data_IF_725840096548
#
_entry.id   IF_725840096548
#
_cell.length_a   1.000
_cell.length_b   1.000
_cell.length_c   1.000
_cell.angle_alpha   90.00
_cell.angle_beta   90.00
_cell.angle_gamma   90.00
#
_symmetry.space_group_name_H-M   'P 1'
#
loop_
_entity.id
_entity.type
_entity.pdbx_description
1 polymer ?
#
# COMPACT_ATOMS: atom_id res chain seq x y z
N UNK A 1 -9.00 -60.39 49.43
CA UNK A 1 -7.64 -60.63 49.79
C UNK A 1 -7.21 -61.19 48.84
N UNK A 2 -6.05 -60.25 47.95
CA UNK A 2 -4.68 -61.14 47.96
C UNK A 2 -4.09 -59.84 46.98
N UNK A 3 -2.83 -59.21 47.90
CA UNK A 3 -2.30 -58.50 47.92
C UNK A 3 -0.76 -58.63 46.59
N UNK A 4 -0.74 -58.25 46.14
CA UNK A 4 0.61 -58.24 45.36
C UNK A 4 1.32 -56.82 44.93
N UNK A 5 2.55 -56.55 45.24
CA UNK A 5 3.49 -55.42 45.41
C UNK A 5 3.84 -54.26 44.56
N UNK A 6 4.15 -53.19 45.10
CA UNK A 6 4.71 -52.11 44.55
C UNK A 6 6.07 -52.43 43.58
N UNK A 7 6.28 -52.23 41.93
CA UNK A 7 7.64 -51.94 41.74
C UNK A 7 7.66 -50.58 41.15
N UNK A 8 8.59 -49.40 41.64
CA UNK A 8 8.73 -48.41 41.27
C UNK A 8 9.66 -48.22 39.96
N UNK A 9 9.49 -47.75 39.04
CA UNK A 9 10.53 -47.84 37.66
C UNK A 9 10.54 -46.29 37.73
N UNK A 10 11.58 -45.90 38.25
CA UNK A 10 12.59 -44.87 37.83
C UNK A 10 13.22 -44.48 36.31
N UNK A 11 11.89 -43.98 35.57
CA UNK A 11 12.71 -43.44 33.81
C UNK A 11 13.39 -42.31 33.89
N UNK A 12 14.90 -42.39 33.96
CA UNK A 12 15.31 -41.15 33.50
C UNK A 12 15.14 -40.54 32.24
N UNK A 13 14.56 -39.88 31.96
CA UNK A 13 13.92 -39.31 30.81
C UNK A 13 15.26 -38.03 29.95
N UNK A 14 15.88 -38.21 29.35
CA UNK A 14 16.94 -37.82 28.84
C UNK A 14 16.10 -36.63 28.03
N UNK A 15 15.87 -35.57 28.27
CA UNK A 15 15.54 -34.08 27.65
C UNK A 15 16.45 -34.05 26.48
N UNK A 16 16.41 -35.00 25.39
CA UNK A 16 16.93 -34.54 23.63
C UNK A 16 16.53 -33.03 23.35
N UNK A 17 16.95 -31.89 23.88
CA UNK A 17 15.78 -30.88 23.47
C UNK A 17 17.35 -30.16 21.83
N UNK A 18 16.54 -30.67 20.73
CA UNK A 18 17.44 -30.74 19.74
C UNK A 18 16.20 -29.45 19.58
N UNK A 19 16.65 -28.30 19.76
CA UNK A 19 16.39 -27.09 18.55
C UNK A 19 17.25 -27.00 17.14
N UNK A 20 16.02 -26.78 16.28
CA UNK A 20 16.50 -26.76 15.04
C UNK A 20 17.31 -25.26 14.89
N UNK A 21 18.31 -25.35 14.69
CA UNK A 21 18.75 -24.03 14.19
C UNK A 21 19.04 -24.12 12.67
N UNK A 22 17.63 -23.88 12.03
CA UNK A 22 17.34 -23.36 10.71
C UNK A 22 17.75 -21.89 11.02
N UNK A 23 19.06 -21.58 11.43
CA UNK A 23 19.44 -20.10 10.71
C UNK A 23 20.04 -20.75 8.93
N UNK A 24 18.88 -20.57 8.46
CA UNK A 24 19.16 -20.38 6.83
C UNK A 24 19.63 -19.04 6.51
N UNK A 25 20.71 -18.50 6.39
CA UNK A 25 21.56 -17.58 5.98
C UNK A 25 20.39 -17.12 4.65
N UNK A 26 19.20 -16.43 4.39
CA UNK A 26 18.58 -15.82 3.57
C UNK A 26 19.26 -14.80 3.47
N UNK A 27 20.08 -15.29 1.73
CA UNK A 27 21.01 -14.35 0.95
C UNK A 27 20.40 -13.06 0.81
N UNK A 28 20.70 -11.57 1.46
CA UNK A 28 20.62 -11.03 1.44
C UNK A 28 19.94 -10.50 -0.38
N UNK A 29 18.53 -10.71 -0.18
CA UNK A 29 18.44 -10.78 -2.03
C UNK A 29 18.90 -9.70 -2.58
N UNK A 30 19.70 -10.03 -3.86
CA UNK A 30 19.99 -9.09 -4.89
C UNK A 30 18.81 -7.68 -4.85
N UNK A 31 18.77 -7.07 -4.07
CA UNK A 31 17.74 -5.88 -3.96
C UNK A 31 17.62 -5.33 -4.72
N UNK A 32 16.68 -6.20 -5.75
CA UNK A 32 15.67 -5.65 -7.18
C UNK A 32 15.14 -4.42 -6.82
N UNK A 33 15.76 -3.18 -7.57
CA UNK A 33 15.71 -2.18 -7.32
C UNK A 33 14.48 -1.62 -7.75
N UNK A 34 13.16 -1.00 -6.63
CA UNK A 34 12.02 -0.65 -6.79
C UNK A 34 11.96 0.60 -7.92
N UNK A 35 12.88 0.98 -8.30
CA UNK A 35 13.12 1.73 -9.92
C UNK A 35 12.68 1.35 -11.07
N UNK A 36 12.83 -0.31 -11.30
CA UNK A 36 12.64 -1.24 -11.91
C UNK A 36 11.17 -1.57 -12.05
N UNK A 37 10.46 -1.35 -11.13
CA UNK A 37 8.87 -1.86 -11.58
C UNK A 37 8.12 -0.67 -12.46
N UNK A 38 7.05 -1.82 -12.98
CA UNK A 38 6.15 -1.01 -13.98
C UNK A 38 5.43 -0.34 -13.62
N UNK A 39 5.12 -0.51 -12.12
CA UNK A 39 3.65 0.31 -11.79
C UNK A 39 2.53 -0.03 -12.40
N UNK A 40 1.65 1.27 -12.14
CA UNK A 40 -0.07 0.78 -12.64
C UNK A 40 -0.34 1.54 -13.56
N UNK A 41 -1.34 1.23 -14.53
CA UNK A 41 -1.80 1.90 -15.41
C UNK A 41 -3.39 2.59 -14.91
N UNK A 42 -3.57 3.83 -14.77
CA UNK A 42 -5.17 4.17 -14.84
C UNK A 42 -6.24 4.05 -15.59
N UNK A 43 -7.04 3.54 -15.60
CA UNK A 43 -7.99 2.93 -16.19
C UNK A 43 -9.60 3.50 -15.50
N UNK A 44 -10.57 3.84 -16.51
CA UNK A 44 -12.27 3.78 -16.31
C UNK A 44 -12.23 5.50 -15.36
N UNK A 45 -11.07 6.32 -15.71
CA UNK A 45 -10.92 7.69 -15.27
C UNK A 45 -12.85 8.36 -15.30
N UNK A 46 -12.87 8.93 -13.93
CA UNK A 46 -14.40 9.63 -14.26
C UNK A 46 -14.23 10.54 -13.43
N UNK A 47 -14.22 11.69 -13.75
CA UNK A 47 -14.28 13.33 -13.38
C UNK A 47 -15.38 13.67 -13.07
N UNK A 48 -15.85 14.50 -12.32
CA UNK A 48 -16.69 15.47 -11.95
C UNK A 48 -15.87 17.00 -11.32
N UNK A 49 -17.17 17.97 -10.69
CA UNK A 49 -16.78 19.07 -10.41
C UNK A 49 -15.75 19.22 -9.54
N UNK A 50 -15.82 18.20 -8.50
CA UNK A 50 -15.07 18.02 -6.91
C UNK A 50 -13.84 17.28 -7.12
N UNK A 51 -13.50 16.75 -8.55
CA UNK A 51 -12.59 15.50 -8.68
C UNK A 51 -12.89 14.58 -9.39
N UNK A 52 -12.02 13.95 -9.29
CA UNK A 52 -11.83 12.54 -10.21
C UNK A 52 -11.97 11.47 -9.16
N UNK A 53 -12.44 9.56 -9.91
CA UNK A 53 -11.75 8.55 -9.37
C UNK A 53 -11.11 7.70 -10.36
N UNK A 54 -10.05 6.60 -10.48
CA UNK A 54 -9.58 6.20 -11.92
C UNK A 54 -9.46 4.52 -11.15
N UNK A 55 -9.22 3.64 -11.53
CA UNK A 55 -9.07 2.72 -11.32
C UNK A 55 -7.63 2.02 -11.93
N UNK A 56 -6.45 2.24 -10.95
CA UNK A 56 -5.32 1.71 -11.16
C UNK A 56 -5.29 0.39 -11.20
N UNK A 57 -4.79 -0.49 -12.94
CA UNK A 57 -3.71 -2.02 -12.65
C UNK A 57 -2.65 -2.24 -12.62
N UNK A 58 -2.07 -3.32 -11.91
CA UNK A 58 -0.38 -3.11 -11.75
C UNK A 58 -0.51 -3.40 -13.27
N UNK A 59 0.99 -3.11 -14.05
CA UNK A 59 1.46 -3.04 -15.50
C UNK A 59 2.40 -4.37 -15.48
N UNK A 60 2.86 -5.13 -14.23
CA UNK A 60 3.65 -5.99 -14.09
C UNK A 60 3.67 -6.42 -12.58
N UNK A 61 3.82 -7.89 -12.30
CA UNK A 61 4.49 -7.86 -11.08
C UNK A 61 5.47 -7.32 -10.92
N UNK A 62 5.70 -6.89 -9.63
CA UNK A 62 6.97 -6.08 -8.81
C UNK A 62 7.10 -7.29 -7.81
N UNK A 63 6.50 -7.66 -6.86
CA UNK A 63 6.80 -8.65 -5.58
C UNK A 63 8.13 -8.68 -5.17
N UNK A 64 8.58 -7.36 -4.70
CA UNK A 64 10.13 -7.25 -4.31
C UNK A 64 10.06 -7.04 -2.61
N UNK A 65 8.98 -6.76 -2.18
CA UNK A 65 8.86 -6.42 -0.34
C UNK A 65 7.56 -7.59 0.11
N UNK A 66 6.93 -8.16 -0.90
CA UNK A 66 5.73 -8.97 -0.49
C UNK A 66 4.74 -8.87 -1.80
N UNK A 67 3.79 -9.51 -1.82
CA UNK A 67 2.81 -9.52 -2.78
C UNK A 67 2.11 -8.24 -3.39
N UNK A 68 2.00 -8.33 -4.51
CA UNK A 68 1.75 -7.05 -5.46
C UNK A 68 0.16 -6.96 -5.46
N UNK A 69 -0.80 -5.69 -4.87
CA UNK A 69 -2.09 -5.04 -4.65
C UNK A 69 -2.20 -5.06 -6.28
N UNK A 70 -2.87 -6.03 -6.83
CA UNK A 70 -3.08 -5.78 -8.48
C UNK A 70 -4.21 -4.93 -9.02
N UNK A 71 -5.21 -4.53 -7.58
CA UNK A 71 -6.07 -3.46 -8.75
C UNK A 71 -6.60 -2.87 -6.89
N UNK A 72 -5.89 -1.20 -6.98
CA UNK A 72 -6.23 -0.15 -6.48
C UNK A 72 -7.34 1.02 -7.03
N UNK A 73 -7.85 1.84 -6.29
CA UNK A 73 -9.00 2.93 -6.29
C UNK A 73 -7.62 4.38 -6.08
N UNK A 74 -7.47 4.87 -6.88
CA UNK A 74 -7.32 6.29 -6.90
C UNK A 74 -8.91 7.51 -6.90
N UNK A 75 -8.78 8.33 -5.29
CA UNK A 75 -9.70 8.95 -5.16
C UNK A 75 -9.25 10.37 -5.40
N UNK A 76 -9.62 11.49 -6.16
CA UNK A 76 -8.82 12.38 -5.78
C UNK A 76 -10.38 13.87 -5.49
N UNK A 77 -9.96 14.52 -4.34
CA UNK A 77 -11.49 15.19 -3.80
C UNK A 77 -10.59 16.75 -3.72
N UNK A 78 -11.03 17.85 -4.33
CA UNK A 78 -11.13 19.31 -3.76
C UNK A 78 -11.78 19.40 -2.91
N UNK A 79 -11.56 19.51 -1.71
CA UNK A 79 -11.64 19.74 -0.49
C UNK A 79 -11.95 21.32 -0.03
N UNK A 80 -11.34 21.98 -0.05
CA UNK A 80 -11.36 23.14 -0.05
C UNK A 80 -10.58 24.36 -1.13
N UNK A 81 -10.37 25.55 -1.06
CA UNK A 81 -9.67 25.79 -2.36
C UNK A 81 -8.20 25.97 -1.98
N UNK A 82 -7.49 25.40 -1.59
CA UNK A 82 -6.07 24.81 -1.13
C UNK A 82 -6.15 23.92 -0.30
N UNK A 83 -7.04 22.88 -0.33
CA UNK A 83 -6.72 21.58 -0.48
C UNK A 83 -7.02 20.69 -1.27
N UNK A 84 -6.45 19.72 -1.82
CA UNK A 84 -6.34 18.61 -2.75
C UNK A 84 -6.05 17.18 -2.08
N UNK A 85 -7.02 16.60 -1.73
CA UNK A 85 -6.50 15.12 -1.07
C UNK A 85 -6.80 14.39 -2.26
N UNK A 86 -5.69 13.59 -2.35
CA UNK A 86 -5.83 12.82 -3.10
C UNK A 86 -5.30 10.88 -2.18
N UNK A 87 -6.08 9.86 -2.32
CA UNK A 87 -6.49 8.39 -2.10
C UNK A 87 -5.88 7.92 -2.75
N UNK A 88 -4.97 6.62 -2.39
CA UNK A 88 -4.82 5.51 -3.66
C UNK A 88 -4.80 4.64 -2.19
N UNK A 89 -5.75 3.49 -2.94
CA UNK A 89 -5.98 2.33 -1.69
C UNK A 89 -6.56 1.20 -2.69
N UNK A 90 -6.14 -0.44 -2.18
CA UNK A 90 -6.56 -1.44 -2.41
C UNK A 90 -7.99 -1.19 -2.90
N UNK A 91 -8.68 -1.75 -3.81
CA UNK A 91 -10.00 -1.34 -4.52
C UNK A 91 -11.08 -2.74 -3.45
N UNK A 92 -10.07 -3.90 -3.24
CA UNK A 92 -10.71 -4.71 -2.15
C UNK A 92 -11.20 -4.15 -1.08
N UNK A 93 -10.50 -2.77 -0.66
CA UNK A 93 -10.71 -2.36 1.16
C UNK A 93 -9.96 -3.14 1.68
N UNK A 94 -9.82 -3.83 1.69
CA UNK A 94 -8.84 -4.35 2.91
C UNK A 94 -7.30 -4.10 3.86
N UNK A 95 -7.79 -2.93 3.63
CA UNK A 95 -5.58 -2.62 4.13
C UNK A 95 -6.26 -1.52 5.12
N UNK A 96 -5.76 -1.56 6.50
CA UNK A 96 -5.85 -0.53 7.17
C UNK A 96 -5.66 1.19 6.59
N UNK A 97 -6.74 1.93 7.12
CA UNK A 97 -6.75 3.16 7.06
C UNK A 97 -6.97 3.84 8.78
N UNK A 98 -6.36 4.66 9.01
CA UNK A 98 -6.26 5.61 9.76
C UNK A 98 -7.57 6.22 10.60
N UNK A 99 -8.21 5.50 11.49
CA UNK A 99 -9.59 5.63 12.01
C UNK A 99 -10.12 7.19 12.02
N UNK A 100 -11.19 7.89 11.71
CA UNK A 100 -11.64 9.38 11.79
C UNK A 100 -11.76 9.88 12.85
N UNK A 101 -12.18 8.96 14.09
CA UNK A 101 -12.03 9.80 15.32
C UNK A 101 -10.42 10.06 15.56
N UNK A 102 -9.43 9.53 15.06
CA UNK A 102 -7.64 9.66 15.53
C UNK A 102 -7.19 10.77 14.68
N UNK A 103 -7.95 10.46 13.14
CA UNK A 103 -7.46 11.91 12.06
C UNK A 103 -8.85 11.76 12.00
N UNK A 104 -9.95 13.33 11.46
CA UNK A 104 -10.72 13.50 10.86
C UNK A 104 -10.75 13.82 9.59
N UNK A 105 -11.28 13.59 8.75
CA UNK A 105 -11.36 13.95 7.29
C UNK A 105 -12.18 15.19 6.86
N UNK A 106 -11.52 15.82 6.21
CA UNK A 106 -13.17 16.75 5.65
C UNK A 106 -14.06 16.34 4.85
N UNK A 107 -15.06 16.49 5.02
CA UNK A 107 -16.33 16.11 4.12
C UNK A 107 -16.70 17.44 3.46
N UNK A 108 -15.89 18.71 2.93
CA UNK A 108 -16.21 19.75 2.15
C UNK A 108 -16.08 19.36 0.90
N UNK A 109 -16.62 19.59 0.08
CA UNK A 109 -16.12 20.09 -1.20
C UNK A 109 -16.37 21.07 -1.84
N UNK A 110 -15.15 21.46 -2.84
CA UNK A 110 -15.62 22.62 -3.50
C UNK A 110 -15.22 22.36 -5.30
N UNK A 111 -15.74 23.26 -6.03
CA UNK A 111 -15.83 22.89 -7.48
C UNK A 111 -13.77 22.91 -7.56
N UNK A 112 -13.17 21.87 -8.37
CA UNK A 112 -12.04 22.15 -9.21
C UNK A 112 -11.84 23.45 -9.92
N UNK A 113 -12.78 24.24 -10.58
CA UNK A 113 -12.95 25.60 -11.00
C UNK A 113 -12.68 26.74 -10.00
N UNK A 114 -12.99 26.67 -8.86
CA UNK A 114 -13.15 27.38 -7.34
C UNK A 114 -11.80 26.98 -6.91
N UNK A 115 -10.95 26.15 -7.35
CA UNK A 115 -9.90 25.93 -6.50
C UNK A 115 -8.69 26.58 -6.96
N UNK A 116 -7.34 26.92 -5.92
CA UNK A 116 -6.32 27.51 -6.59
C UNK A 116 -4.96 26.51 -7.06
N UNK A 117 -5.56 25.41 -6.38
CA UNK A 117 -5.01 23.89 -7.13
C UNK A 117 -5.19 23.23 -8.61
N UNK A 118 -4.70 22.27 -9.22
CA UNK A 118 -4.52 21.64 -10.14
C UNK A 118 -3.98 20.46 -10.08
N UNK A 119 -4.88 19.45 -9.87
CA UNK A 119 -4.60 17.97 -10.09
C UNK A 119 -4.62 17.90 -11.66
N UNK A 120 -3.00 17.36 -11.87
CA UNK A 120 -2.89 16.08 -13.12
C UNK A 120 -2.42 14.78 -13.31
N UNK A 121 -3.09 13.64 -13.79
CA UNK A 121 -2.05 12.44 -13.91
C UNK A 121 -1.56 12.16 -15.53
N UNK A 122 -0.57 11.35 -15.57
CA UNK A 122 -0.69 10.55 -16.45
C UNK A 122 -1.04 8.97 -16.74
N UNK A 123 -1.33 8.09 -17.38
CA UNK A 123 -2.26 7.41 -17.31
C UNK A 123 -1.64 5.77 -17.10
N UNK A 124 0.11 5.97 -18.21
CA UNK A 124 0.99 4.84 -18.21
C UNK A 124 1.99 5.18 -18.59
N UNK A 125 3.26 4.95 -17.95
CA UNK A 125 2.92 5.04 -16.22
C UNK A 125 2.40 5.15 -15.30
N UNK A 126 1.38 4.91 -14.63
CA UNK A 126 0.42 6.05 -13.76
C UNK A 126 1.65 7.11 -13.22
N UNK A 127 0.99 8.15 -13.12
CA UNK A 127 1.59 9.32 -12.31
C UNK A 127 0.84 10.62 -12.02
N UNK A 128 1.18 11.19 -11.55
CA UNK A 128 0.40 12.37 -10.94
C UNK A 128 1.00 13.85 -10.46
N UNK A 129 0.24 14.65 -10.83
CA UNK A 129 0.93 15.70 -9.89
C UNK A 129 0.23 17.06 -9.96
N UNK A 130 0.28 17.87 -8.56
CA UNK A 130 -0.27 19.16 -8.16
C UNK A 130 0.35 20.01 -8.05
N UNK A 131 -0.25 21.28 -8.93
CA UNK A 131 0.44 22.31 -9.26
C UNK A 131 -0.61 23.40 -8.83
N UNK A 132 0.16 24.77 -8.48
CA UNK A 132 -0.73 25.78 -8.41
C UNK A 132 -1.68 26.68 -10.04
N UNK A 133 -2.59 27.18 -9.67
CA UNK A 133 -3.40 28.11 -11.08
C UNK A 133 -2.10 28.72 -11.85
N UNK A 134 -1.21 29.12 -11.36
CA UNK A 134 -0.09 30.15 -11.98
C UNK A 134 1.36 29.16 -12.64
N UNK A 135 0.90 27.52 -12.38
CA UNK A 135 1.96 26.36 -13.38
C UNK A 135 2.77 26.24 -12.31
N UNK A 136 3.12 26.22 -11.12
CA UNK A 136 4.20 25.74 -10.41
C UNK A 136 4.06 24.34 -10.12
N UNK A 137 4.75 23.92 -9.99
CA UNK A 137 4.48 22.65 -9.80
C UNK A 137 5.02 22.08 -8.02
N UNK A 138 4.03 21.32 -7.23
CA UNK A 138 3.92 21.46 -6.02
C UNK A 138 4.48 20.11 -5.43
N UNK A 139 3.29 19.33 -6.01
CA UNK A 139 3.98 18.12 -5.88
C UNK A 139 4.19 16.88 -7.29
N UNK A 140 5.12 16.07 -7.70
CA UNK A 140 4.87 15.60 -8.98
C UNK A 140 5.63 13.85 -8.16
N UNK A 141 5.09 12.60 -8.75
CA UNK A 141 5.31 11.71 -8.82
C UNK A 141 6.35 11.29 -9.88
N UNK A 142 6.61 11.96 -11.04
CA UNK A 142 6.94 11.36 -12.32
C UNK A 142 8.24 10.90 -11.91
N UNK A 143 9.14 10.25 -13.06
CA UNK A 143 10.36 9.52 -12.57
C UNK A 143 10.58 8.79 -11.65
N UNK A 144 9.28 8.11 -10.39
CA UNK A 144 9.39 7.36 -9.99
C UNK A 144 8.08 5.92 -9.68
N UNK A 145 8.22 4.78 -10.32
CA UNK A 145 7.11 3.87 -10.29
C UNK A 145 6.07 3.74 -8.94
N UNK A 146 4.94 3.82 -8.64
CA UNK A 146 4.34 3.63 -7.91
C UNK A 146 3.84 2.56 -7.24
N UNK A 147 5.05 1.81 -6.62
CA UNK A 147 5.19 0.66 -5.56
C UNK A 147 4.02 0.39 -4.58
N UNK A 148 2.87 -0.60 -4.60
CA UNK A 148 1.71 -1.17 -3.76
C UNK A 148 2.31 -2.43 -3.45
N UNK A 149 2.47 -2.69 -2.20
CA UNK A 149 2.66 -3.94 -2.02
C UNK A 149 2.33 -4.53 -0.18
N UNK A 150 1.92 -5.40 0.00
CA UNK A 150 0.96 -6.28 1.45
C UNK A 150 2.06 -5.02 2.18
N UNK A 151 3.21 -4.80 2.37
CA UNK A 151 4.42 -4.21 3.42
C UNK A 151 4.89 -3.48 2.85
N UNK A 152 5.46 -2.67 1.48
CA UNK A 152 5.67 -1.67 1.03
C UNK A 152 4.84 -0.67 0.52
N UNK A 153 5.41 0.56 0.23
CA UNK A 153 4.37 1.40 -0.37
C UNK A 153 5.57 2.32 -0.43
N UNK A 154 5.49 2.57 -1.90
CA UNK A 154 5.99 3.99 -2.31
C UNK A 154 5.59 4.95 -3.86
#
# INVERSE_FOLDING_TARGET
>A
MKTTLLTTLSLVGTALSSAPSDLSLVSRQNAVDPDTCKGYVAKNVKTNSNGLTADLTLAANCGIYGPDIQSLKLEVTYEDKDRVHVKIGDKAGKRYEVPEEVFPRSKSKVTASSANLVFKHVAEPFSFSVSRKNGEVLFDTKGSALVFEEQYLR
#
